data_IF_329450151700
#
_entry.id   IF_329450151700
#
_cell.length_a   1.000
_cell.length_b   1.000
_cell.length_c   1.000
_cell.angle_alpha   90.00
_cell.angle_beta   90.00
_cell.angle_gamma   90.00
#
_symmetry.space_group_name_H-M   'P 1'
#
loop_
_entity.id
_entity.type
_entity.pdbx_description
1 polymer ?
#
# COMPACT_ATOMS: atom_id res chain seq x y z
N UNK A 1 8.94 27.99 -8.07
CA UNK A 1 9.18 27.29 -7.30
C UNK A 1 9.28 26.04 -6.73
N UNK A 2 9.74 26.11 -5.55
CA UNK A 2 11.23 24.75 -5.64
C UNK A 2 10.10 23.31 -4.98
N UNK A 3 10.00 22.91 -6.44
CA UNK A 3 9.45 21.44 -6.74
C UNK A 3 10.41 20.72 -4.94
N UNK A 4 9.47 20.91 -4.06
CA UNK A 4 9.91 19.62 -2.54
C UNK A 4 10.87 18.30 -2.94
N UNK A 5 11.78 18.03 -3.21
CA UNK A 5 12.39 17.13 -3.70
C UNK A 5 12.55 16.54 -2.44
N UNK A 6 12.19 15.04 -1.92
CA UNK A 6 12.97 14.56 -0.94
C UNK A 6 13.83 13.87 -1.23
N UNK A 7 14.62 13.35 -0.41
CA UNK A 7 16.33 13.26 0.02
C UNK A 7 16.05 11.85 0.02
N UNK A 8 16.79 11.34 -1.24
CA UNK A 8 16.98 9.97 -1.21
C UNK A 8 18.13 9.20 -0.93
N UNK A 9 18.05 8.52 -0.19
CA UNK A 9 19.67 8.12 0.89
C UNK A 9 19.33 6.72 0.50
N UNK A 10 20.25 5.89 0.21
CA UNK A 10 20.52 4.57 0.31
C UNK A 10 20.43 4.04 1.89
N UNK A 11 19.69 3.13 2.11
CA UNK A 11 19.39 2.77 3.70
C UNK A 11 20.38 1.62 4.04
N UNK A 12 21.07 0.84 4.73
CA UNK A 12 21.24 -0.15 5.18
C UNK A 12 19.62 -0.82 5.82
N UNK A 13 19.41 -2.23 5.96
CA UNK A 13 18.79 -2.17 6.75
C UNK A 13 18.21 -1.92 8.42
N UNK A 14 19.58 -1.76 9.23
CA UNK A 14 19.41 -1.44 10.48
C UNK A 14 18.97 0.47 10.37
N UNK A 15 19.47 1.17 9.78
CA UNK A 15 19.44 3.02 9.60
C UNK A 15 17.84 2.70 8.94
N UNK A 16 17.02 1.62 8.32
CA UNK A 16 15.84 1.68 7.75
C UNK A 16 14.86 1.11 9.04
N UNK A 17 15.53 0.29 9.85
CA UNK A 17 14.65 -0.15 10.85
C UNK A 17 14.76 1.24 12.41
N UNK A 18 15.51 1.90 12.19
CA UNK A 18 15.61 3.25 12.88
C UNK A 18 14.89 4.00 12.91
N UNK A 19 14.77 4.30 11.19
CA UNK A 19 13.88 5.24 10.97
C UNK A 19 12.81 4.92 10.88
N UNK A 20 12.12 4.00 10.67
CA UNK A 20 10.44 3.38 10.94
C UNK A 20 10.35 3.69 12.11
N UNK A 21 11.43 2.99 13.06
CA UNK A 21 11.02 3.50 14.74
C UNK A 21 10.95 4.71 15.24
N UNK A 22 11.66 5.29 14.54
CA UNK A 22 11.36 7.12 14.64
C UNK A 22 10.47 7.55 14.22
N UNK A 23 9.92 7.22 13.39
CA UNK A 23 8.66 7.76 12.49
C UNK A 23 7.12 7.24 12.66
N UNK A 24 7.53 6.13 12.95
CA UNK A 24 6.08 5.47 13.25
C UNK A 24 5.81 6.11 14.43
N UNK A 25 3.85 5.84 14.19
CA UNK A 25 2.95 6.59 15.01
C UNK A 25 1.84 5.56 14.99
N UNK A 26 1.62 5.48 16.85
CA UNK A 26 0.75 4.35 17.26
C UNK A 26 -0.59 5.68 17.30
N UNK A 27 -1.83 4.32 16.89
CA UNK A 27 -3.08 4.90 16.53
C UNK A 27 -4.00 3.42 17.21
N UNK A 28 -4.77 3.62 18.08
CA UNK A 28 -5.46 2.31 18.21
C UNK A 28 -6.05 1.54 17.84
N UNK A 29 -6.79 2.16 16.66
CA UNK A 29 -7.41 1.37 15.43
C UNK A 29 -6.56 1.38 14.67
N UNK A 30 -5.24 1.01 14.44
CA UNK A 30 -4.33 0.59 13.95
C UNK A 30 -3.62 -0.44 14.29
N UNK A 31 -3.35 -0.40 15.85
CA UNK A 31 -2.59 -0.95 16.68
C UNK A 31 -3.67 -2.72 16.76
N UNK A 32 -4.99 -2.47 16.82
CA UNK A 32 -6.03 -3.25 17.42
C UNK A 32 -6.11 -4.22 15.92
N UNK A 33 -6.52 -3.85 15.26
CA UNK A 33 -6.72 -3.97 13.47
C UNK A 33 -5.21 -5.00 13.10
N UNK A 34 -4.44 -4.25 13.55
CA UNK A 34 -3.30 -5.33 13.39
C UNK A 34 -3.13 -6.58 14.20
N UNK A 35 -3.20 -6.51 15.62
CA UNK A 35 -2.68 -7.54 16.78
C UNK A 35 -3.95 -8.50 16.65
N UNK A 36 -5.25 -7.76 16.56
CA UNK A 36 -6.56 -8.79 16.65
C UNK A 36 -7.50 -9.26 15.10
N UNK A 37 -6.79 -8.90 13.95
CA UNK A 37 -6.90 -9.46 12.71
C UNK A 37 -6.22 -9.47 12.34
N UNK A 38 -5.21 -8.25 11.72
CA UNK A 38 -3.89 -9.32 10.18
C UNK A 38 -3.11 -10.10 11.24
N UNK A 39 -2.39 -9.72 12.00
CA UNK A 39 -1.98 -10.65 12.54
C UNK A 39 -2.20 -12.19 12.81
N UNK A 40 -3.85 -12.13 13.44
CA UNK A 40 -4.26 -13.84 13.49
C UNK A 40 -4.07 -14.72 12.29
N UNK A 41 -4.96 -13.89 11.26
CA UNK A 41 -4.73 -14.14 9.99
C UNK A 41 -4.12 -14.83 9.13
N UNK A 42 -2.72 -14.29 9.60
CA UNK A 42 -1.59 -14.50 8.57
C UNK A 42 -0.64 -15.59 9.35
N UNK A 43 -0.83 -15.25 10.58
CA UNK A 43 -0.26 -16.48 11.72
C UNK A 43 -1.38 -17.72 11.32
N UNK A 44 -2.96 -17.85 11.05
CA UNK A 44 -3.37 -19.06 11.29
C UNK A 44 -3.02 -19.88 9.84
N UNK A 45 -2.48 -21.28 9.75
CA UNK A 45 -2.64 -21.75 8.35
C UNK A 45 -3.89 -22.48 8.00
N UNK A 46 -4.75 -21.93 7.30
CA UNK A 46 -5.88 -22.02 7.25
C UNK A 46 -6.29 -23.51 6.64
N UNK A 47 -7.08 -23.97 7.16
CA UNK A 47 -8.10 -24.99 6.95
C UNK A 47 -8.41 -25.19 5.52
N UNK A 48 -7.50 -25.79 5.26
CA UNK A 48 -7.73 -26.86 4.18
C UNK A 48 -7.71 -28.18 5.05
N UNK A 49 -8.83 -28.55 4.47
CA UNK A 49 -9.38 -30.46 5.44
C UNK A 49 -8.42 -30.97 5.08
N UNK A 50 -8.28 -31.89 6.72
CA UNK A 50 -7.75 -33.41 6.95
C UNK A 50 -6.26 -33.07 7.30
N UNK A 51 -6.09 -33.22 8.55
CA UNK A 51 -5.00 -33.96 9.33
C UNK A 51 -3.92 -34.48 8.57
N UNK A 52 -2.94 -33.48 8.58
CA UNK A 52 -1.23 -33.64 8.07
C UNK A 52 -0.53 -32.84 8.76
N UNK A 53 0.22 -33.26 9.77
CA UNK A 53 1.07 -33.04 11.22
C UNK A 53 1.82 -31.85 10.05
N UNK A 54 1.30 -30.17 10.03
CA UNK A 54 1.91 -28.64 10.19
C UNK A 54 3.22 -28.53 10.81
N UNK A 55 3.94 -29.32 9.92
CA UNK A 55 5.55 -28.05 9.77
C UNK A 55 5.59 -26.69 9.60
N UNK A 56 6.13 -26.02 10.15
CA UNK A 56 6.56 -24.59 9.49
C UNK A 56 6.57 -24.07 7.58
N UNK A 57 6.18 -25.53 7.32
CA UNK A 57 6.61 -25.38 5.80
C UNK A 57 5.60 -25.05 4.36
N UNK A 58 3.98 -25.13 5.09
CA UNK A 58 3.31 -24.67 4.10
C UNK A 58 1.97 -23.73 4.42
N UNK A 59 2.68 -22.42 4.76
CA UNK A 59 1.44 -21.31 4.88
C UNK A 59 1.60 -21.23 3.42
N UNK A 60 -0.02 -20.80 3.33
CA UNK A 60 -0.12 -20.64 1.85
C UNK A 60 0.58 -18.97 1.10
N UNK A 61 0.51 -19.42 -0.08
CA UNK A 61 1.44 -17.66 -0.48
C UNK A 61 -0.08 -17.28 -0.90
N UNK A 62 0.32 -15.31 -0.79
CA UNK A 62 -1.04 -14.25 -0.80
C UNK A 62 0.18 -13.75 -2.18
N UNK A 63 -1.01 -13.71 -3.21
CA UNK A 63 -0.29 -13.14 -4.06
C UNK A 63 -0.22 -11.67 -4.47
N UNK A 64 -1.47 -11.06 -3.98
CA UNK A 64 -2.00 -9.49 -3.61
C UNK A 64 -1.94 -9.09 -2.39
N UNK A 65 -1.48 -7.99 -1.86
CA UNK A 65 -1.46 -7.38 -0.54
C UNK A 65 -1.92 -5.84 -1.29
N UNK A 66 -3.41 -5.52 -0.45
CA UNK A 66 -3.70 -4.56 -0.28
C UNK A 66 -3.22 -3.74 1.04
N UNK A 67 -2.70 -2.55 0.95
CA UNK A 67 -1.97 -2.21 2.25
C UNK A 67 -1.87 -0.24 2.02
N UNK A 68 -2.90 -0.20 2.91
CA UNK A 68 -3.15 1.44 3.32
C UNK A 68 -4.49 2.04 4.21
N UNK A 69 -5.34 2.93 3.45
CA UNK A 69 -5.96 3.46 4.37
C UNK A 69 -7.35 2.84 4.37
N UNK A 70 -8.69 3.47 5.08
CA UNK A 70 -10.01 3.04 4.89
C UNK A 70 -10.23 3.28 3.42
N UNK A 71 -9.53 3.61 2.26
CA UNK A 71 -10.02 3.35 0.58
C UNK A 71 -9.85 1.32 0.16
N UNK A 72 -8.72 0.92 0.78
CA UNK A 72 -8.36 -0.18 0.69
C UNK A 72 -9.06 -1.10 1.34
N UNK A 73 -8.96 -0.66 2.97
CA UNK A 73 -10.04 -1.52 3.22
C UNK A 73 -11.30 -1.41 2.83
N UNK A 74 -11.99 -0.46 2.43
CA UNK A 74 -13.60 -0.54 1.88
C UNK A 74 -13.86 -1.52 0.65
N UNK A 75 -12.79 -2.01 0.67
CA UNK A 75 -12.95 -3.42 -0.57
C UNK A 75 -13.68 -4.19 0.31
N UNK A 76 -13.36 -4.57 1.47
CA UNK A 76 -14.20 -5.47 2.29
C UNK A 76 -15.88 -4.92 2.49
N UNK A 77 -16.17 -3.63 2.01
CA UNK A 77 -17.66 -3.60 2.10
C UNK A 77 -18.16 -2.74 1.08
N UNK A 78 -18.02 -1.57 0.88
CA UNK A 78 -18.36 -0.91 -0.44
C UNK A 78 -18.60 -1.33 -1.24
N UNK A 79 -17.09 -1.67 -1.66
CA UNK A 79 -16.48 -2.30 -2.47
C UNK A 79 -16.66 -3.83 -2.94
N UNK A 80 -17.71 -4.32 -1.75
CA UNK A 80 -17.50 -6.00 -1.53
C UNK A 80 -17.80 -7.06 -2.65
N UNK A 81 -18.75 -5.54 -4.11
CA UNK A 81 -19.40 -6.37 -5.19
C UNK A 81 -18.18 -6.34 -6.51
N UNK A 82 -17.13 -5.65 -6.31
CA UNK A 82 -15.90 -5.32 -7.38
C UNK A 82 -15.51 -6.59 -7.45
N UNK A 83 -14.38 -6.99 -8.58
CA UNK A 83 -14.05 -7.89 -8.99
C UNK A 83 -12.48 -8.62 -7.33
N UNK A 84 -12.23 -7.12 -7.07
CA UNK A 84 -11.12 -7.08 -6.01
C UNK A 84 -11.81 -7.22 -4.24
N UNK A 85 -13.05 -6.74 -4.28
CA UNK A 85 -13.63 -6.84 -3.14
C UNK A 85 -14.01 -8.20 -3.02
N UNK A 86 -14.48 -9.14 -4.04
CA UNK A 86 -14.92 -10.33 -4.27
C UNK A 86 -13.43 -11.79 -3.82
N UNK A 87 -12.42 -11.23 -4.24
CA UNK A 87 -10.91 -11.90 -3.76
C UNK A 87 -11.08 -12.47 -2.24
N UNK A 88 -10.85 -13.66 -2.02
CA UNK A 88 -10.17 -13.75 -0.74
C UNK A 88 -9.08 -14.51 -0.53
N UNK A 89 -8.82 -14.44 0.77
CA UNK A 89 -7.67 -14.98 1.13
C UNK A 89 -7.89 -16.54 0.78
N UNK A 90 -6.27 -17.14 0.32
CA UNK A 90 -5.08 -16.13 0.67
C UNK A 90 -4.36 -15.65 -0.62
N UNK A 91 -5.68 -15.28 -1.66
CA UNK A 91 -5.30 -15.13 -3.09
C UNK A 91 -4.85 -13.79 -3.22
N UNK A 92 -5.92 -13.14 -1.83
CA UNK A 92 -5.45 -11.68 -1.75
C UNK A 92 -5.74 -11.41 -0.26
N UNK A 93 -4.75 -10.53 0.28
CA UNK A 93 -5.34 -10.15 1.82
C UNK A 93 -5.31 -8.77 1.47
N UNK A 94 -6.50 -8.16 2.46
CA UNK A 94 -6.64 -6.65 2.50
C UNK A 94 -5.86 -6.43 3.67
N UNK A 95 -4.97 -5.66 3.78
CA UNK A 95 -4.24 -5.25 5.30
C UNK A 95 -4.42 -3.10 5.41
N UNK A 96 -5.52 -2.88 4.34
CA UNK A 96 -6.24 -1.71 4.75
C UNK A 96 -6.83 -1.18 6.17
N UNK A 97 -6.51 -0.14 6.93
CA UNK A 97 -6.70 0.28 8.04
C UNK A 97 -7.50 1.52 7.97
N UNK A 98 -9.33 1.35 8.30
CA UNK A 98 -9.36 2.94 8.33
C UNK A 98 -8.42 4.18 9.15
N UNK A 99 -8.82 5.41 8.14
CA UNK A 99 -8.29 6.67 8.56
C UNK A 99 -6.51 6.29 8.96
N UNK A 100 -6.04 5.38 8.35
CA UNK A 100 -4.41 5.05 8.62
C UNK A 100 -4.25 6.26 7.89
N UNK A 101 -2.55 6.96 8.53
CA UNK A 101 -1.91 7.65 8.05
C UNK A 101 -0.58 6.86 7.70
N UNK A 102 0.52 7.98 6.57
CA UNK A 102 1.78 7.07 5.91
C UNK A 102 2.45 6.07 7.64
N UNK A 103 2.43 7.22 8.70
CA UNK A 103 3.03 7.48 9.79
C UNK A 103 2.31 5.70 10.73
N UNK A 104 0.85 5.23 10.63
CA UNK A 104 0.45 4.75 11.08
C UNK A 104 0.71 2.74 10.15
N UNK A 105 0.87 3.19 9.08
CA UNK A 105 1.43 2.01 8.40
C UNK A 105 2.82 1.99 8.75
N UNK A 106 3.93 2.28 8.93
CA UNK A 106 5.12 2.20 9.45
C UNK A 106 5.32 1.99 11.15
N UNK A 107 4.29 2.10 11.89
CA UNK A 107 3.79 1.31 13.22
C UNK A 107 3.46 0.05 12.98
N UNK A 108 2.48 -0.01 12.12
CA UNK A 108 2.19 -1.96 11.82
C UNK A 108 3.53 -2.55 11.34
N UNK A 109 3.90 -1.75 10.56
CA UNK A 109 5.88 -2.42 10.38
C UNK A 109 6.46 -2.78 11.37
N UNK A 110 6.59 -1.92 12.09
CA UNK A 110 7.31 -1.88 13.22
C UNK A 110 6.78 -2.97 14.12
N UNK A 111 5.85 -3.71 14.20
CA UNK A 111 4.65 -4.53 14.97
C UNK A 111 5.05 -6.05 14.16
N UNK A 112 5.57 -5.55 13.20
CA UNK A 112 6.09 -7.25 12.53
C UNK A 112 4.98 -7.27 11.12
N UNK A 113 4.59 -6.46 10.30
CA UNK A 113 3.28 -6.80 10.17
C UNK A 113 4.35 -7.31 8.21
N UNK A 114 5.09 -6.81 8.05
CA UNK A 114 6.08 -6.91 6.74
C UNK A 114 6.80 -8.31 7.07
N UNK A 115 7.18 -8.84 8.28
CA UNK A 115 7.87 -10.12 8.93
C UNK A 115 7.12 -11.32 8.69
N UNK A 116 5.77 -10.97 8.78
CA UNK A 116 4.57 -12.19 9.21
C UNK A 116 4.21 -11.94 7.74
N UNK A 117 4.24 -11.31 6.39
CA UNK A 117 4.30 -11.36 5.07
C UNK A 117 5.54 -11.65 4.55
N UNK A 118 6.23 -11.95 5.14
CA UNK A 118 7.95 -12.38 4.12
C UNK A 118 7.89 -14.14 3.89
N UNK A 119 6.94 -14.26 5.24
CA UNK A 119 6.41 -15.89 5.17
C UNK A 119 5.36 -16.49 4.27
N UNK A 120 4.96 -15.25 3.29
CA UNK A 120 3.95 -15.88 2.76
C UNK A 120 3.87 -15.28 1.17
N UNK A 121 5.56 -14.73 0.55
CA UNK A 121 6.18 -14.49 -0.57
C UNK A 121 4.94 -13.82 -1.71
N UNK A 122 4.51 -12.57 -1.25
CA UNK A 122 3.92 -11.59 -2.01
C UNK A 122 5.07 -11.24 -3.40
N UNK A 123 3.55 -11.09 -4.15
CA UNK A 123 4.15 -10.89 -5.52
C UNK A 123 3.99 -9.49 -5.88
N UNK A 124 2.92 -8.70 -5.47
CA UNK A 124 2.19 -7.49 -5.66
C UNK A 124 1.82 -7.03 -4.51
N UNK A 125 2.15 -5.57 -4.47
CA UNK A 125 1.23 -4.82 -2.97
C UNK A 125 0.49 -3.63 -3.91
N UNK A 126 -0.37 -3.64 -3.17
CA UNK A 126 -1.03 -2.25 -3.93
C UNK A 126 -1.36 -1.35 -2.54
N UNK A 127 -0.72 0.19 -2.95
CA UNK A 127 -0.46 1.11 -2.08
C UNK A 127 -2.07 2.11 -2.16
N UNK A 128 -2.75 2.49 -1.39
CA UNK A 128 -3.72 3.48 -1.28
C UNK A 128 -3.17 4.14 0.05
N UNK A 129 -2.38 5.63 0.39
CA UNK A 129 -2.11 6.14 1.75
C UNK A 129 -1.13 7.19 1.41
N UNK A 130 -1.57 8.28 2.38
CA UNK A 130 -1.62 9.98 2.51
C UNK A 130 -2.74 10.79 2.40
N UNK A 131 -3.85 10.01 1.93
CA UNK A 131 -5.05 10.68 1.92
C UNK A 131 -5.54 11.21 3.20
N UNK A 132 -5.20 10.75 4.03
CA UNK A 132 -5.23 11.27 5.96
C UNK A 132 -4.18 12.16 5.94
N UNK A 133 -3.22 11.97 5.46
CA UNK A 133 -2.11 13.46 6.00
C UNK A 133 -2.21 14.45 5.18
N UNK A 134 -3.17 14.69 4.08
CA UNK A 134 -3.31 16.02 3.24
C UNK A 134 -4.98 17.15 4.47
N UNK A 135 -4.44 18.33 4.39
CA UNK A 135 -5.44 18.79 5.27
C UNK A 135 -6.06 19.68 4.23
N UNK A 136 -7.41 20.75 4.60
CA UNK A 136 -8.12 21.13 3.75
C UNK A 136 -7.24 22.28 2.73
N UNK A 137 -6.25 22.71 3.08
CA UNK A 137 -5.47 24.05 2.21
C UNK A 137 -3.92 23.55 2.37
N UNK A 138 -3.72 22.37 2.09
CA UNK A 138 -2.28 21.45 3.06
C UNK A 138 -1.66 20.24 1.73
N UNK A 139 -1.18 20.46 0.98
CA UNK A 139 -0.71 18.88 0.23
C UNK A 139 0.12 18.30 1.48
N UNK A 140 0.59 17.36 0.86
CA UNK A 140 1.43 16.68 1.27
C UNK A 140 3.26 16.99 1.89
N UNK A 141 3.14 16.94 3.00
CA UNK A 141 4.41 17.49 3.76
C UNK A 141 5.96 16.97 3.49
N UNK A 142 7.02 17.46 3.17
CA UNK A 142 8.09 17.12 2.65
C UNK A 142 8.22 15.15 3.78
N UNK A 143 7.98 15.64 5.56
CA UNK A 143 8.02 14.81 6.09
C UNK A 143 7.15 13.37 6.04
N UNK A 144 5.90 13.72 4.59
CA UNK A 144 5.10 12.79 4.26
C UNK A 144 5.57 11.86 3.35
N UNK A 145 6.50 12.83 2.80
CA UNK A 145 6.97 12.00 1.18
C UNK A 145 8.15 10.95 2.05
N UNK A 146 8.94 11.70 3.27
CA UNK A 146 10.17 10.59 3.53
C UNK A 146 9.49 9.72 3.87
N UNK A 147 8.92 10.05 4.76
CA UNK A 147 7.61 8.39 5.87
C UNK A 147 7.15 7.76 4.77
N UNK A 148 7.03 8.07 3.26
CA UNK A 148 6.50 7.18 2.37
C UNK A 148 7.45 6.69 1.62
N UNK A 149 8.53 7.18 1.50
CA UNK A 149 9.98 6.42 0.84
C UNK A 149 10.90 5.11 1.83
N UNK A 150 10.17 5.85 2.98
CA UNK A 150 10.89 4.81 4.12
C UNK A 150 10.18 3.35 4.09
N UNK A 151 8.51 3.65 3.70
CA UNK A 151 7.53 2.72 3.48
C UNK A 151 7.96 1.64 2.07
N UNK A 152 8.05 2.45 1.09
CA UNK A 152 8.71 1.72 -0.31
C UNK A 152 9.91 0.90 0.05
N UNK A 153 10.93 1.31 0.62
CA UNK A 153 11.89 1.18 1.10
C UNK A 153 12.15 -0.01 1.59
N UNK A 154 10.76 -0.31 3.18
CA UNK A 154 10.56 -1.67 3.77
C UNK A 154 9.99 -2.60 2.83
N UNK A 155 9.29 -2.21 1.79
CA UNK A 155 8.68 -3.16 1.13
C UNK A 155 9.70 -3.82 0.06
N UNK A 156 10.30 -2.96 -0.77
CA UNK A 156 11.99 -3.24 -1.67
C UNK A 156 12.91 -3.95 -0.66
N UNK A 157 13.02 -3.82 0.61
CA UNK A 157 14.64 -4.45 0.80
C UNK A 157 13.91 -5.37 1.62
N UNK A 158 12.62 -6.02 1.76
CA UNK A 158 11.98 -7.10 3.17
C UNK A 158 12.24 -8.82 2.29
N UNK A 159 12.07 -8.70 0.87
CA UNK A 159 12.74 -9.75 -0.07
C UNK A 159 13.60 -9.81 -1.01
N UNK A 160 14.31 -10.68 -1.43
CA UNK A 160 15.44 -10.87 -1.98
C UNK A 160 15.12 -10.58 -3.31
N UNK A 161 13.92 -11.08 -3.89
CA UNK A 161 13.44 -10.41 -4.97
C UNK A 161 12.17 -9.61 -4.75
N UNK A 162 12.41 -8.35 -4.98
CA UNK A 162 11.32 -7.37 -4.63
C UNK A 162 9.88 -7.76 -4.84
N UNK A 163 8.92 -7.11 -4.45
CA UNK A 163 7.49 -7.45 -5.25
C UNK A 163 7.84 -6.25 -5.88
N UNK A 164 6.43 -6.50 -6.92
CA UNK A 164 6.02 -5.21 -7.62
C UNK A 164 4.77 -4.29 -6.60
N UNK A 165 4.93 -2.69 -6.71
CA UNK A 165 4.76 -1.71 -5.51
C UNK A 165 3.87 -1.39 -6.51
N UNK A 166 2.42 -1.06 -6.60
CA UNK A 166 1.56 0.12 -7.21
C UNK A 166 1.36 0.69 -6.09
N UNK A 167 1.91 2.08 -6.42
CA UNK A 167 1.29 3.05 -5.90
C UNK A 167 -0.13 3.55 -6.44
N UNK A 168 -0.93 4.03 -5.77
CA UNK A 168 -2.43 4.94 -6.36
C UNK A 168 -2.39 6.01 -6.38
N UNK A 169 -2.96 7.28 -7.14
CA UNK A 169 -3.37 8.77 -6.93
C UNK A 169 -4.16 8.36 -5.78
N UNK A 170 -4.52 9.86 -5.11
CA UNK A 170 -5.54 9.94 -4.27
C UNK A 170 -6.49 11.24 -5.16
N UNK A 171 -7.89 10.38 -4.47
CA UNK A 171 -9.23 10.81 -4.71
C UNK A 171 -9.45 12.30 -4.75
N UNK A 172 -10.32 12.87 -5.37
CA UNK A 172 -11.04 14.25 -4.69
C UNK A 172 -11.35 13.77 -2.84
N UNK A 173 -11.71 14.76 -2.37
CA UNK A 173 -12.23 15.09 -1.25
C UNK A 173 -13.31 16.10 -1.30
N UNK A 174 -14.47 15.90 -0.45
CA UNK A 174 -15.21 16.82 -0.49
C UNK A 174 -14.34 18.40 0.14
N UNK A 175 -13.56 18.23 1.09
CA UNK A 175 -13.14 19.29 2.41
C UNK A 175 -11.56 19.89 1.61
N UNK A 176 -11.39 19.05 0.81
CA UNK A 176 -9.64 19.34 0.38
C UNK A 176 -9.78 19.87 -0.69
N UNK A 177 -9.51 21.56 -1.16
CA UNK A 177 -9.10 22.03 -2.13
C UNK A 177 -8.52 20.79 -3.16
N UNK A 178 -8.94 20.69 -4.40
CA UNK A 178 -8.79 20.22 -5.21
C UNK A 178 -6.91 19.99 -5.95
N UNK A 179 -6.35 21.51 -5.63
CA UNK A 179 -4.92 21.83 -5.96
C UNK A 179 -4.21 20.88 -4.93
N UNK A 180 -4.68 20.77 -3.86
CA UNK A 180 -3.63 20.05 -2.70
C UNK A 180 -3.64 18.89 -2.98
N UNK A 181 -4.97 17.72 -3.54
CA UNK A 181 -4.88 16.18 -4.21
C UNK A 181 -3.67 16.66 -5.30
N UNK A 182 -3.70 17.52 -6.52
CA UNK A 182 -2.96 16.95 -7.09
C UNK A 182 -1.23 17.10 -6.95
N UNK A 183 -1.22 17.66 -6.11
CA UNK A 183 0.12 18.58 -5.70
C UNK A 183 0.62 17.00 -4.86
N UNK A 184 0.25 16.58 -4.11
CA UNK A 184 -0.10 15.95 -3.54
C UNK A 184 0.27 14.43 -4.27
N UNK A 185 -0.38 14.05 -5.64
CA UNK A 185 -0.10 12.97 -6.20
C UNK A 185 0.75 13.36 -7.30
N UNK A 186 1.02 14.55 -7.56
CA UNK A 186 2.10 14.38 -8.79
C UNK A 186 3.46 14.54 -7.54
N UNK A 187 3.31 14.66 -5.99
CA UNK A 187 4.33 14.51 -5.49
C UNK A 187 4.99 13.04 -4.73
N UNK A 188 3.83 12.37 -5.20
CA UNK A 188 3.74 11.45 -4.93
C UNK A 188 4.41 10.16 -6.41
N UNK A 189 3.94 10.51 -7.86
CA UNK A 189 4.67 10.34 -8.91
C UNK A 189 5.94 10.54 -9.10
N UNK A 190 6.66 11.61 -8.95
CA UNK A 190 7.66 12.06 -8.72
C UNK A 190 8.58 11.27 -7.55
N UNK A 191 7.86 10.94 -6.69
CA UNK A 191 8.68 10.03 -5.54
C UNK A 191 9.12 8.35 -6.06
N UNK A 192 8.02 8.50 -6.86
CA UNK A 192 8.09 6.82 -7.40
C UNK A 192 8.94 6.98 -8.66
N UNK A 193 8.95 7.67 -9.59
CA UNK A 193 10.05 7.99 -10.67
C UNK A 193 11.73 8.01 -9.63
N UNK A 194 11.87 8.52 -8.70
CA UNK A 194 13.37 8.74 -7.85
C UNK A 194 13.28 7.48 -7.09
N UNK A 195 12.38 7.04 -6.98
CA UNK A 195 12.53 5.28 -6.00
C UNK A 195 13.40 4.68 -6.77
N UNK A 196 12.46 4.05 -8.09
CA UNK A 196 13.20 3.52 -9.57
C UNK A 196 14.69 4.28 -9.68
N UNK A 197 14.76 5.04 -10.34
CA UNK A 197 16.18 6.11 -10.54
C UNK A 197 17.28 5.25 -9.23
N UNK A 198 17.07 5.48 -7.98
CA UNK A 198 17.45 4.87 -6.95
C UNK A 198 17.90 3.41 -6.93
N UNK A 199 16.97 2.99 -7.26
CA UNK A 199 17.02 1.13 -7.52
C UNK A 199 18.16 0.29 -8.53
N UNK A 200 17.54 1.47 -9.78
CA UNK A 200 18.41 1.00 -11.15
C UNK A 200 19.67 1.06 -10.66
N UNK A 201 20.27 2.35 -9.71
CA UNK A 201 21.86 2.70 -9.64
C UNK A 201 22.02 1.82 -8.70
N UNK A 202 21.58 0.72 -8.00
CA UNK A 202 22.10 -0.16 -7.21
C UNK A 202 21.98 -1.42 -7.84
N UNK A 203 21.28 -1.73 -8.87
CA UNK A 203 21.40 -3.47 -9.07
C UNK A 203 21.42 -3.42 -10.13
N UNK A 204 22.12 -2.64 -11.08
CA UNK A 204 22.46 -2.51 -12.21
C UNK A 204 21.45 -3.45 -13.56
N UNK A 205 20.52 -3.73 -13.12
CA UNK A 205 19.22 -3.94 -13.57
C UNK A 205 18.14 -2.90 -14.45
N UNK A 206 17.40 -3.12 -15.39
CA UNK A 206 16.67 -1.84 -15.77
C UNK A 206 15.57 -2.07 -15.37
N UNK A 207 15.53 -2.88 -14.39
CA UNK A 207 14.06 -3.25 -13.84
C UNK A 207 13.03 -2.01 -12.62
N UNK A 208 12.23 -1.53 -13.22
CA UNK A 208 11.03 -0.96 -12.09
C UNK A 208 10.30 -2.00 -11.25
N UNK A 209 10.02 -1.60 -10.26
CA UNK A 209 9.83 -2.21 -8.77
C UNK A 209 8.71 -1.58 -8.44
N UNK A 210 9.02 -0.08 -8.63
CA UNK A 210 7.33 0.73 -8.07
C UNK A 210 6.91 1.20 -9.64
N UNK A 211 5.40 0.92 -9.01
CA UNK A 211 4.74 1.60 -10.29
C UNK A 211 3.18 2.89 -9.74
N UNK A 212 3.23 3.84 -10.47
CA UNK A 212 2.34 4.90 -10.16
C UNK A 212 0.85 4.46 -11.00
N UNK A 213 0.24 4.61 -10.51
CA UNK A 213 -1.26 4.73 -11.29
C UNK A 213 -2.12 5.66 -10.93
N UNK A 214 -2.48 6.79 -11.75
CA UNK A 214 -3.07 7.78 -11.53
C UNK A 214 -5.09 7.36 -10.89
N UNK A 215 -5.82 8.45 -10.31
CA UNK A 215 -6.86 7.95 -10.03
C UNK A 215 -7.15 7.91 -11.53
N UNK A 216 -8.75 6.84 -11.46
CA UNK A 216 -9.47 7.16 -12.76
C UNK A 216 -10.23 8.52 -12.54
N UNK A 217 -9.46 9.44 -13.79
CA UNK A 217 -10.45 10.55 -13.83
C UNK A 217 -12.42 10.85 -13.92
N UNK A 218 -12.84 9.52 -13.96
CA UNK A 218 -14.23 9.84 -14.08
C UNK A 218 -14.72 10.01 -12.37
N UNK A 219 -14.04 9.37 -11.37
CA UNK A 219 -13.91 9.59 -10.00
C UNK A 219 -14.51 10.99 -9.55
N UNK A 220 -15.11 11.52 -9.41
CA UNK A 220 -15.51 12.82 -8.97
C UNK A 220 -16.63 12.49 -7.72
N UNK A 221 -16.32 14.07 -7.23
CA UNK A 221 -17.20 14.27 -5.98
C UNK A 221 -18.56 12.94 -5.82
N UNK A 222 -19.36 13.53 -7.04
CA UNK A 222 -20.48 12.50 -7.11
C UNK A 222 -20.38 10.85 -6.70
N UNK A 223 -19.48 10.27 -6.38
CA UNK A 223 -19.13 8.70 -6.56
C UNK A 223 -18.64 8.84 -4.71
N UNK A 224 -18.76 9.81 -3.94
CA UNK A 224 -18.54 9.64 -3.17
C UNK A 224 -19.65 9.44 -1.95
N UNK A 225 -19.65 8.34 -1.45
CA UNK A 225 -21.08 8.10 -0.16
C UNK A 225 -20.49 9.31 1.09
N UNK A 226 -19.52 9.87 1.15
CA UNK A 226 -19.58 11.22 2.71
C UNK A 226 -18.61 12.12 2.12
N UNK A 227 -17.42 12.38 2.79
CA UNK A 227 -16.83 13.89 2.45
C UNK A 227 -15.96 13.14 2.06
N UNK A 228 -15.52 11.84 1.87
CA UNK A 228 -14.14 11.15 1.66
C UNK A 228 -14.40 9.68 0.67
N UNK A 229 -15.27 9.04 1.17
CA UNK A 229 -15.17 7.88 1.03
C UNK A 229 -15.72 7.51 -0.39
N UNK A 230 -15.56 6.47 -1.19
CA UNK A 230 -16.27 6.15 -2.55
C UNK A 230 -17.53 4.96 -1.93
N UNK A 231 -18.29 5.84 -3.08
CA UNK A 231 -19.81 5.26 -2.93
C UNK A 231 -19.21 3.33 -3.85
N UNK A 232 -20.58 2.72 -4.07
CA UNK A 232 -20.30 1.60 -5.13
C UNK A 232 -20.12 1.70 -6.26
N UNK A 233 -20.29 2.16 -7.04
CA UNK A 233 -20.17 2.92 -8.28
C UNK A 233 -18.52 3.29 -8.55
N UNK A 234 -18.30 4.08 -7.21
CA UNK A 234 -16.76 4.72 -7.69
C UNK A 234 -16.14 3.53 -7.53
N UNK A 235 -16.25 2.72 -6.41
CA UNK A 235 -15.41 1.35 -6.12
C UNK A 235 -15.11 0.67 -7.48
N UNK A 236 -16.53 0.35 -8.27
CA UNK A 236 -16.64 -0.24 -9.67
C UNK A 236 -15.72 0.28 -10.77
N UNK A 237 -15.62 1.62 -10.33
CA UNK A 237 -14.83 2.38 -11.84
C UNK A 237 -13.49 2.11 -11.25
N UNK A 238 -13.18 2.14 -10.22
CA UNK A 238 -12.05 2.43 -9.78
C UNK A 238 -11.49 0.59 -9.87
N UNK A 239 -11.87 -0.75 -9.50
CA UNK A 239 -11.74 -1.66 -10.17
C UNK A 239 -11.81 -1.78 -11.46
N UNK A 240 -12.49 -1.49 -12.23
CA UNK A 240 -12.42 -1.39 -13.79
C UNK A 240 -11.06 -1.09 -14.07
N UNK A 241 -10.32 -0.48 -13.06
CA UNK A 241 -8.63 0.40 -13.61
C UNK A 241 -7.63 -0.16 -12.96
N UNK A 242 -8.06 -0.61 -11.77
CA UNK A 242 -7.20 -1.42 -10.89
C UNK A 242 -6.99 -2.59 -10.96
N UNK A 243 -7.82 -3.54 -11.57
CA UNK A 243 -7.78 -4.98 -11.63
C UNK A 243 -6.97 -5.00 -12.78
N UNK A 244 -6.94 -4.71 -14.29
CA UNK A 244 -5.95 -4.99 -15.16
C UNK A 244 -4.44 -4.97 -15.00
N UNK A 245 -4.08 -3.38 -14.14
CA UNK A 245 -3.28 -3.13 -13.55
C UNK A 245 -2.18 -4.09 -12.55
N UNK A 246 -3.00 -4.56 -11.70
CA UNK A 246 -2.90 -5.98 -10.67
C UNK A 246 -2.50 -7.10 -11.25
N UNK A 247 -3.06 -7.43 -12.84
CA UNK A 247 -2.96 -8.65 -13.52
C UNK A 247 -1.70 -8.23 -14.13
N UNK A 248 -1.13 -7.11 -14.83
CA UNK A 248 -0.17 -6.59 -15.63
C UNK A 248 1.29 -7.25 -14.42
N UNK A 249 0.87 -6.74 -13.29
CA UNK A 249 2.56 -6.77 -12.47
C UNK A 249 2.72 -8.00 -11.75
N UNK A 250 1.66 -8.70 -11.63
CA UNK A 250 1.38 -10.46 -11.36
C UNK A 250 2.22 -11.01 -12.32
N UNK A 251 1.82 -10.70 -13.79
CA UNK A 251 2.57 -11.13 -15.15
C UNK A 251 3.85 -10.71 -14.87
N UNK A 252 3.98 -9.68 -14.87
CA UNK A 252 5.63 -9.21 -14.34
C UNK A 252 6.35 -9.45 -13.85
N UNK A 253 6.13 -10.10 -12.55
CA UNK A 253 6.92 -10.53 -11.44
C UNK A 253 7.39 -11.96 -11.50
N UNK A 254 5.98 -12.30 -12.29
CA UNK A 254 6.63 -13.92 -12.53
C UNK A 254 6.89 -14.53 -13.98
N UNK A 255 7.64 -13.55 -14.93
CA UNK A 255 8.20 -13.33 -15.87
C UNK A 255 9.95 -13.33 -15.76
N UNK A 256 10.26 -13.19 -14.67
CA UNK A 256 11.60 -13.08 -13.78
C UNK A 256 11.86 -14.24 -12.93
#
# INVERSE_FOLDING_TARGET
MSSASPHIVQLTNTQLDDLINQRARFKQRSHDTHTQTHQPQLESPTLTTSSVLLSSQYLPQIDIILLGSSMLERFKTTGKDSRIGQMQYPQLFNAGVGGDKIENVLYRINLGLLRLLKLRNPKVFVLYLGGNNIQPKQALTHQNLDDYYLLLQALLMTWPTPPQILVTGLFKQKKVDEQYITQSNTALEELVVKTNIAEMQKHAQQDHWVHWMEPPKQIGLKYLQDDVHLNTDGYQIWDDALYPKIQELLHLHNSR
#
